data_IF_589388181610
#
_entry.id   IF_589388181610
#
_cell.length_a   1.000
_cell.length_b   1.000
_cell.length_c   1.000
_cell.angle_alpha   90.00
_cell.angle_beta   90.00
_cell.angle_gamma   90.00
#
_symmetry.space_group_name_H-M   'P 1'
#
loop_
_entity.id
_entity.type
_entity.pdbx_description
1 polymer ?
#
# COMPACT_ATOMS: atom_id res chain seq x y z
N UNK A 1 39.95 4.34 -20.71
CA UNK A 1 41.12 4.30 -19.41
C UNK A 1 41.41 5.52 -18.83
N UNK A 2 41.49 6.03 -17.68
CA UNK A 2 42.18 7.49 -17.99
C UNK A 2 43.63 7.16 -17.02
N UNK A 3 44.45 7.80 -17.78
CA UNK A 3 45.68 7.81 -17.17
C UNK A 3 46.25 8.60 -16.02
N UNK A 4 46.19 8.24 -15.07
CA UNK A 4 46.83 8.49 -13.57
C UNK A 4 47.77 9.58 -14.04
N UNK A 5 47.21 11.06 -13.38
CA UNK A 5 47.80 11.92 -13.19
C UNK A 5 46.98 13.27 -14.71
N UNK A 6 45.83 12.38 -15.42
CA UNK A 6 45.15 13.41 -16.06
C UNK A 6 43.61 13.82 -15.96
N UNK A 7 43.00 14.41 -15.83
CA UNK A 7 41.41 14.87 -16.21
C UNK A 7 40.72 14.42 -17.27
N UNK A 8 41.54 14.27 -18.39
CA UNK A 8 40.79 13.95 -19.62
C UNK A 8 41.15 12.18 -19.31
N UNK A 9 39.59 11.49 -18.96
CA UNK A 9 39.21 10.31 -19.45
C UNK A 9 39.80 10.19 -20.71
N UNK A 10 40.17 8.79 -21.76
CA UNK A 10 40.49 8.66 -23.03
C UNK A 10 38.92 7.80 -22.98
N UNK A 11 37.88 8.44 -23.59
CA UNK A 11 36.93 6.92 -24.81
C UNK A 11 37.76 6.78 -25.43
N UNK A 12 37.70 5.07 -25.14
CA UNK A 12 37.98 4.33 -26.42
C UNK A 12 36.53 3.93 -27.11
N UNK A 13 37.20 4.29 -28.01
CA UNK A 13 36.17 4.11 -29.32
C UNK A 13 36.81 2.87 -30.12
N UNK A 14 35.86 1.65 -30.62
CA UNK A 14 36.48 0.85 -31.06
C UNK A 14 36.26 0.50 -32.25
N UNK A 15 35.30 0.84 -33.43
CA UNK A 15 35.50 1.15 -34.85
C UNK A 15 35.30 2.66 -34.86
N UNK A 16 36.10 3.41 -34.38
CA UNK A 16 35.90 4.73 -34.64
C UNK A 16 37.08 5.43 -34.25
N UNK A 17 37.03 7.00 -33.69
CA UNK A 17 37.99 7.71 -33.47
C UNK A 17 37.40 8.74 -32.55
N UNK A 18 37.98 9.03 -31.27
CA UNK A 18 37.54 10.47 -30.59
C UNK A 18 37.46 11.38 -31.10
N UNK A 19 36.50 12.24 -31.05
CA UNK A 19 36.17 13.47 -31.73
C UNK A 19 36.51 14.63 -31.00
N UNK A 20 37.20 14.66 -30.06
CA UNK A 20 37.67 15.68 -28.98
C UNK A 20 37.05 16.12 -27.95
N UNK A 21 35.56 15.96 -28.17
CA UNK A 21 34.09 16.48 -27.32
C UNK A 21 34.24 15.34 -26.40
N UNK A 22 34.81 14.25 -26.01
CA UNK A 22 34.55 13.63 -25.46
C UNK A 22 33.98 11.81 -26.03
N UNK A 23 33.31 12.15 -27.51
CA UNK A 23 32.70 11.23 -27.93
C UNK A 23 33.67 10.63 -28.76
N UNK A 24 33.11 9.71 -29.93
CA UNK A 24 33.33 8.57 -30.53
C UNK A 24 32.59 9.31 -32.30
N UNK A 25 33.69 9.41 -33.06
CA UNK A 25 33.01 9.09 -34.29
C UNK A 25 32.88 8.13 -35.17
N UNK A 26 32.71 7.65 -35.76
CA UNK A 26 32.70 5.75 -36.05
C UNK A 26 32.86 6.02 -37.46
N UNK A 27 34.07 5.40 -37.88
CA UNK A 27 34.63 5.05 -39.25
C UNK A 27 33.62 4.77 -40.14
N UNK A 28 32.64 4.54 -40.19
CA UNK A 28 31.57 4.24 -40.85
C UNK A 28 30.08 4.29 -40.34
N UNK A 29 29.49 5.81 -40.23
CA UNK A 29 28.14 5.73 -39.57
C UNK A 29 26.90 5.12 -39.92
N UNK A 30 27.21 4.43 -41.51
CA UNK A 30 26.52 3.28 -41.78
C UNK A 30 26.76 2.32 -41.21
N UNK A 31 27.50 1.79 -40.77
CA UNK A 31 28.06 0.66 -40.42
C UNK A 31 28.00 0.60 -38.89
N UNK A 32 28.44 1.55 -38.13
CA UNK A 32 28.44 1.28 -37.02
C UNK A 32 27.94 2.41 -36.26
N UNK A 33 27.93 2.21 -35.09
CA UNK A 33 26.69 3.47 -34.34
C UNK A 33 27.22 2.98 -32.59
N UNK A 34 26.55 4.15 -32.03
CA UNK A 34 26.74 3.85 -30.57
C UNK A 34 27.45 5.08 -29.82
N UNK A 35 27.73 4.95 -28.31
CA UNK A 35 28.18 5.74 -27.79
C UNK A 35 30.04 5.70 -28.20
N UNK A 36 30.21 4.48 -28.54
CA UNK A 36 31.93 4.10 -28.84
C UNK A 36 31.96 3.47 -29.85
N UNK A 37 31.17 3.07 -30.56
CA UNK A 37 31.04 2.51 -31.87
C UNK A 37 30.99 1.10 -32.01
N UNK A 38 30.45 0.76 -30.76
CA UNK A 38 30.04 -1.00 -30.34
C UNK A 38 29.07 -1.59 -31.58
N UNK A 39 28.25 -0.91 -31.41
CA UNK A 39 27.53 -1.93 -32.10
C UNK A 39 27.28 -1.67 -33.49
N UNK A 40 27.27 -3.07 -34.40
CA UNK A 40 27.43 -2.77 -35.65
C UNK A 40 25.79 -2.76 -36.17
N UNK A 41 25.65 -2.24 -37.50
CA UNK A 41 24.24 -2.46 -37.96
C UNK A 41 23.76 -3.51 -38.66
N UNK A 42 24.41 -4.16 -38.93
CA UNK A 42 24.10 -5.67 -39.14
C UNK A 42 23.43 -6.22 -38.13
N UNK A 43 24.29 -6.46 -36.81
CA UNK A 43 23.86 -7.00 -35.74
C UNK A 43 22.69 -6.78 -35.02
N UNK A 44 22.48 -5.26 -34.85
CA UNK A 44 21.51 -4.84 -33.76
C UNK A 44 20.67 -3.77 -34.95
N UNK A 45 20.41 -3.97 -36.09
CA UNK A 45 19.40 -3.00 -36.41
C UNK A 45 18.83 -3.99 -38.34
N UNK A 46 19.87 -5.30 -38.91
CA UNK A 46 19.59 -5.93 -39.58
C UNK A 46 19.08 -7.58 -38.95
N UNK A 47 19.18 -7.66 -37.78
CA UNK A 47 19.30 -8.65 -37.09
C UNK A 47 20.43 -10.02 -37.65
N UNK A 48 21.42 -9.45 -37.83
CA UNK A 48 22.59 -10.11 -38.43
C UNK A 48 22.49 -10.89 -39.63
N UNK A 49 21.52 -10.46 -40.08
CA UNK A 49 20.35 -10.89 -41.83
C UNK A 49 20.58 -10.52 -43.17
N UNK A 50 21.76 -9.08 -42.78
CA UNK A 50 21.40 -7.98 -43.67
C UNK A 50 23.03 -7.33 -43.46
N UNK A 51 23.30 -6.15 -44.58
CA UNK A 51 23.66 -4.67 -44.70
C UNK A 51 22.78 -4.01 -44.45
N UNK A 52 23.51 -2.91 -43.90
CA UNK A 52 22.83 -1.52 -43.95
C UNK A 52 22.84 -0.67 -45.35
N UNK A 53 21.56 -0.54 -45.91
CA UNK A 53 22.07 0.78 -46.90
C UNK A 53 22.84 2.30 -46.67
N UNK A 54 23.78 2.22 -47.16
CA UNK A 54 24.68 3.59 -47.10
C UNK A 54 23.81 4.92 -47.49
N UNK A 55 22.93 4.52 -48.12
CA UNK A 55 21.44 5.80 -48.51
C UNK A 55 20.55 6.03 -47.78
N UNK A 56 19.90 5.18 -47.26
CA UNK A 56 18.91 5.32 -46.18
C UNK A 56 19.60 4.28 -44.63
N UNK A 57 19.27 5.22 -43.68
CA UNK A 57 19.75 5.23 -42.44
C UNK A 57 19.24 4.05 -41.32
N UNK A 58 18.12 3.50 -41.81
CA UNK A 58 16.77 2.87 -41.14
C UNK A 58 17.22 1.54 -42.14
N UNK A 59 17.53 1.32 -43.77
CA UNK A 59 17.01 0.23 -44.10
C UNK A 59 18.47 -0.94 -44.30
N UNK A 60 17.98 -2.28 -44.13
CA UNK A 60 18.24 -3.50 -44.35
C UNK A 60 18.19 -3.48 -45.79
N UNK A 61 19.59 -3.89 -46.48
CA UNK A 61 19.46 -5.02 -47.70
C UNK A 61 20.15 -6.72 -47.29
N UNK A 62 19.21 -7.23 -47.54
CA UNK A 62 19.03 -8.53 -47.01
C UNK A 62 20.04 -9.71 -47.44
N UNK A 63 20.95 -10.62 -46.55
CA UNK A 63 21.70 -11.50 -47.12
C UNK A 63 21.27 -12.34 -48.53
N UNK A 64 19.88 -12.69 -47.97
CA UNK A 64 19.24 -13.50 -48.79
C UNK A 64 17.55 -13.04 -48.67
N UNK A 65 17.16 -12.35 -50.52
CA UNK A 65 16.20 -11.63 -50.55
C UNK A 65 14.56 -12.82 -50.66
N UNK A 66 14.79 -13.77 -50.75
CA UNK A 66 14.43 -14.76 -50.94
C UNK A 66 14.27 -15.83 -49.32
N UNK A 67 14.84 -15.46 -48.63
CA UNK A 67 14.37 -15.65 -47.17
C UNK A 67 13.76 -14.70 -46.14
N UNK A 68 14.27 -13.71 -46.69
CA UNK A 68 14.41 -12.42 -45.03
C UNK A 68 14.09 -11.69 -46.42
N UNK A 69 12.83 -10.69 -45.39
CA UNK A 69 12.15 -9.57 -46.17
C UNK A 69 11.89 -8.55 -44.74
N UNK A 70 11.08 -7.65 -44.84
CA UNK A 70 11.26 -6.30 -44.21
C UNK A 70 12.35 -5.45 -43.77
N UNK A 71 12.11 -4.01 -43.62
CA UNK A 71 13.30 -2.87 -43.54
C UNK A 71 14.05 -3.56 -42.43
N UNK A 72 13.78 -4.64 -41.36
CA UNK A 72 15.03 -4.76 -40.58
C UNK A 72 15.35 -6.64 -41.16
N UNK A 73 15.05 -7.16 -42.03
CA UNK A 73 15.52 -8.96 -42.28
C UNK A 73 15.00 -9.52 -41.60
N UNK A 74 13.98 -9.07 -40.46
CA UNK A 74 13.15 -9.88 -39.62
C UNK A 74 12.45 -10.78 -40.04
N UNK A 75 11.48 -10.47 -40.97
CA UNK A 75 10.58 -11.43 -41.87
C UNK A 75 10.99 -12.75 -42.71
N UNK A 76 10.73 -13.72 -41.80
CA UNK A 76 11.45 -15.37 -43.23
C UNK A 76 9.76 -15.26 -44.01
N UNK A 77 10.38 -15.02 -44.89
CA UNK A 77 9.76 -15.55 -45.93
C UNK A 77 9.31 -16.49 -46.70
N UNK A 78 10.53 -17.48 -45.71
CA UNK A 78 9.35 -19.02 -46.06
C UNK A 78 8.85 -19.52 -44.86
N UNK A 79 8.34 -18.55 -44.20
CA UNK A 79 7.52 -18.67 -42.92
C UNK A 79 6.38 -18.82 -42.98
N UNK A 80 5.76 -20.30 -43.34
CA UNK A 80 4.28 -20.60 -43.91
C UNK A 80 3.41 -19.26 -43.43
N UNK A 81 2.55 -18.75 -44.09
CA UNK A 81 1.77 -17.86 -43.73
C UNK A 81 0.87 -18.03 -42.52
N UNK A 82 1.11 -17.48 -41.27
CA UNK A 82 0.47 -16.90 -40.72
C UNK A 82 -1.31 -17.67 -40.80
N UNK A 83 -1.65 -18.70 -40.15
CA UNK A 83 -2.93 -19.46 -40.78
C UNK A 83 -3.90 -18.40 -40.47
N UNK A 84 -4.78 -18.06 -40.82
CA UNK A 84 -5.81 -16.63 -40.95
C UNK A 84 -6.96 -17.13 -39.66
N UNK A 85 -5.64 -16.37 -38.91
CA UNK A 85 -6.73 -16.26 -37.08
C UNK A 85 -7.65 -16.08 -37.72
N UNK A 86 -9.04 -17.11 -36.63
CA UNK A 86 -10.31 -17.44 -36.68
C UNK A 86 -10.59 -16.27 -36.24
N UNK A 87 -11.72 -15.55 -36.57
CA UNK A 87 -12.08 -14.27 -36.50
C UNK A 87 -12.16 -14.83 -34.60
N UNK A 88 -11.92 -13.30 -33.75
CA UNK A 88 -11.51 -13.57 -32.49
C UNK A 88 -13.49 -13.62 -32.21
N UNK A 89 -13.68 -14.35 -31.04
CA UNK A 89 -14.99 -14.09 -30.88
C UNK A 89 -15.11 -12.95 -29.72
N UNK A 90 -16.23 -12.21 -30.49
CA UNK A 90 -16.18 -10.39 -29.74
C UNK A 90 -16.33 -10.66 -28.29
N UNK A 91 -14.35 -9.94 -28.09
CA UNK A 91 -14.31 -9.90 -26.83
C UNK A 91 -15.21 -9.64 -25.92
N UNK A 92 -16.39 -10.15 -24.79
CA UNK A 92 -16.94 -9.98 -23.99
C UNK A 92 -15.97 -8.54 -23.37
N UNK A 93 -17.61 -8.06 -22.73
CA UNK A 93 -16.79 -6.00 -22.46
C UNK A 93 -15.66 -6.38 -21.17
N UNK A 94 -14.55 -6.23 -21.08
CA UNK A 94 -13.77 -6.15 -19.98
C UNK A 94 -14.38 -5.87 -18.63
N UNK A 95 -15.63 -6.26 -18.03
CA UNK A 95 -16.39 -5.68 -16.86
C UNK A 95 -15.12 -4.65 -15.94
N UNK A 96 -15.12 -3.47 -15.85
CA UNK A 96 -13.68 -2.94 -15.39
C UNK A 96 -13.76 -3.45 -13.97
N UNK A 97 -12.48 -3.93 -13.62
CA UNK A 97 -12.04 -4.93 -12.50
C UNK A 97 -12.32 -4.06 -11.41
N UNK A 98 -13.82 -4.93 -10.70
CA UNK A 98 -13.49 -4.27 -9.45
C UNK A 98 -12.66 -4.22 -8.42
N UNK A 99 -11.89 -3.23 -7.68
CA UNK A 99 -11.13 -3.29 -6.71
C UNK A 99 -10.97 -3.94 -5.76
N UNK A 100 -10.15 -5.01 -5.34
CA UNK A 100 -9.79 -5.23 -4.32
C UNK A 100 -9.28 -4.59 -3.28
N UNK A 101 -9.25 -4.96 -2.08
CA UNK A 101 -8.83 -4.36 -0.98
C UNK A 101 -9.52 -3.66 -0.35
N UNK A 102 -10.62 -3.42 -0.86
CA UNK A 102 -11.37 -2.01 -0.60
C UNK A 102 -11.99 -2.13 1.19
N UNK A 103 -11.97 -0.83 1.60
CA UNK A 103 -12.10 -0.64 3.33
C UNK A 103 -14.00 -1.37 3.12
N UNK A 104 -13.98 -2.09 4.20
CA UNK A 104 -15.59 -2.66 4.50
C UNK A 104 -16.42 -1.40 4.33
N UNK A 105 -17.37 -2.24 3.51
CA UNK A 105 -18.54 -1.47 3.46
C UNK A 105 -18.64 -0.50 2.11
N UNK A 106 -17.52 -0.56 1.57
CA UNK A 106 -17.39 0.39 0.17
C UNK A 106 -16.84 -0.84 -0.60
N UNK A 107 -16.91 -0.70 -1.90
CA UNK A 107 -17.30 -1.63 -3.53
C UNK A 107 -17.37 -0.77 -4.40
N UNK A 108 -16.64 -1.32 -6.04
CA UNK A 108 -16.64 -0.48 -7.09
C UNK A 108 -15.70 -0.55 -8.22
N UNK A 109 -15.53 0.01 -8.89
CA UNK A 109 -14.26 -0.13 -10.16
C UNK A 109 -13.06 1.69 -9.53
N UNK A 110 -13.57 2.10 -8.57
CA UNK A 110 -12.77 3.20 -8.46
C UNK A 110 -12.28 2.99 -7.23
N UNK A 111 -10.74 3.42 -6.86
CA UNK A 111 -10.04 3.72 -5.55
C UNK A 111 -9.91 4.73 -5.11
N UNK A 112 -9.98 5.17 -4.09
CA UNK A 112 -9.34 6.49 -3.70
C UNK A 112 -7.96 5.88 -2.55
N UNK A 113 -7.03 6.63 -2.57
CA UNK A 113 -6.06 5.77 -1.39
C UNK A 113 -6.02 6.03 -0.53
N UNK A 114 -7.73 6.01 0.52
CA UNK A 114 -7.57 5.41 1.84
C UNK A 114 -8.22 4.29 1.64
N UNK A 115 -8.26 3.54 0.55
CA UNK A 115 -8.71 2.18 -0.07
C UNK A 115 -10.19 2.15 -0.14
N UNK A 116 -10.71 3.13 0.35
CA UNK A 116 -12.46 3.29 0.23
C UNK A 116 -12.85 3.17 -1.32
N UNK A 117 -13.59 1.96 -1.66
CA UNK A 117 -13.98 1.72 -3.11
C UNK A 117 -15.37 2.59 -3.36
N UNK A 118 -15.46 2.97 -4.60
CA UNK A 118 -16.70 4.00 -4.91
C UNK A 118 -16.65 3.55 -6.38
N UNK A 119 -18.05 3.05 -7.01
CA UNK A 119 -18.74 3.22 -8.38
C UNK A 119 -18.02 4.41 -9.41
N UNK A 120 -17.98 4.03 -10.50
CA UNK A 120 -17.24 5.02 -11.34
C UNK A 120 -18.60 5.89 -11.95
N UNK A 121 -18.39 7.05 -12.04
CA UNK A 121 -19.62 8.12 -12.42
C UNK A 121 -20.19 8.13 -13.73
N UNK A 122 -19.34 7.42 -14.99
CA UNK A 122 -19.22 6.82 -16.07
C UNK A 122 -18.54 5.95 -16.40
N UNK A 123 -18.32 5.18 -17.35
CA UNK A 123 -17.02 4.08 -17.95
C UNK A 123 -15.97 4.78 -17.47
N UNK A 124 -15.09 3.98 -16.87
CA UNK A 124 -13.81 4.51 -16.99
C UNK A 124 -13.68 5.98 -16.34
N UNK A 125 -14.94 6.50 -15.55
CA UNK A 125 -14.84 7.84 -14.81
C UNK A 125 -14.74 7.97 -13.10
N UNK A 126 -13.67 8.02 -12.50
CA UNK A 126 -13.58 8.12 -11.08
C UNK A 126 -14.20 9.55 -10.46
N UNK A 127 -14.66 9.19 -9.31
CA UNK A 127 -15.13 10.64 -8.08
C UNK A 127 -13.26 11.01 -8.01
N UNK A 128 -13.13 12.44 -8.00
CA UNK A 128 -12.38 13.26 -7.58
C UNK A 128 -11.34 12.43 -6.27
N UNK A 129 -10.42 12.37 -6.73
CA UNK A 129 -9.76 11.63 -5.54
C UNK A 129 -9.35 10.25 -5.59
N UNK A 130 -10.31 9.51 -6.25
CA UNK A 130 -10.34 8.37 -6.57
C UNK A 130 -9.57 7.74 -8.05
N UNK A 131 -9.18 6.70 -8.25
CA UNK A 131 -7.93 6.15 -9.39
C UNK A 131 -8.89 5.19 -10.00
N UNK A 132 -9.05 4.94 -11.37
CA UNK A 132 -9.52 3.62 -11.60
C UNK A 132 -8.75 1.95 -11.77
N UNK A 133 -9.41 0.87 -10.89
CA UNK A 133 -7.83 -0.30 -10.35
C UNK A 133 -7.75 -0.83 -11.49
N UNK A 134 -8.70 -0.88 -12.74
CA UNK A 134 -8.13 -1.52 -14.06
C UNK A 134 -6.41 -0.85 -14.20
N UNK A 135 -6.24 0.50 -14.48
CA UNK A 135 -4.92 1.33 -14.42
C UNK A 135 -4.07 1.61 -13.56
N UNK A 136 -4.39 1.61 -12.47
CA UNK A 136 -3.56 1.86 -11.75
C UNK A 136 -3.27 0.51 -10.44
N UNK A 137 -4.12 -0.58 -10.91
CA UNK A 137 -4.42 -1.85 -9.82
C UNK A 137 -5.10 -1.50 -8.55
N UNK A 138 -5.14 -2.49 -8.13
CA UNK A 138 -5.87 -2.37 -6.09
C UNK A 138 -4.90 -1.88 -5.15
N UNK A 139 -5.38 -0.89 -4.48
CA UNK A 139 -4.50 -0.99 -3.62
C UNK A 139 -4.71 -1.95 -1.68
N UNK A 140 -3.79 -2.43 -1.56
CA UNK A 140 -3.97 -3.12 0.01
C UNK A 140 -4.07 -1.94 1.15
N UNK A 141 -5.31 -2.68 1.78
CA UNK A 141 -5.63 -1.64 3.11
C UNK A 141 -3.94 -1.87 4.09
N UNK A 142 -3.26 -0.37 4.47
CA UNK A 142 -2.18 -0.70 5.09
C UNK A 142 -2.63 -0.88 7.20
N UNK A 143 -2.14 -1.90 7.11
CA UNK A 143 -2.24 -2.47 8.70
C UNK A 143 -1.97 -1.52 9.68
N UNK A 144 -2.51 -1.01 10.64
CA UNK A 144 -2.39 0.43 11.47
C UNK A 144 -1.55 -0.15 12.76
N UNK A 145 -2.39 -1.12 13.20
CA UNK A 145 -1.95 -2.09 14.22
C UNK A 145 -1.70 -3.55 14.14
N UNK A 146 -0.46 -4.04 13.93
CA UNK A 146 -0.31 -5.91 13.94
C UNK A 146 0.01 -6.58 15.56
N UNK A 147 -0.99 -7.14 15.59
CA UNK A 147 -0.85 -7.63 17.16
C UNK A 147 -0.93 -9.46 17.06
N UNK A 148 -0.44 -9.61 17.68
CA UNK A 148 -0.46 -11.11 18.30
C UNK A 148 -0.78 -11.92 19.10
N UNK A 149 -2.03 -12.25 19.48
CA UNK A 149 -2.43 -12.77 20.97
C UNK A 149 -2.64 -14.11 20.95
N UNK A 150 -2.22 -14.39 22.29
CA UNK A 150 -2.01 -15.92 22.79
C UNK A 150 -3.17 -16.66 23.93
N UNK A 151 -4.36 -17.06 22.45
CA UNK A 151 -5.81 -17.32 23.14
C UNK A 151 -5.61 -18.89 23.90
N UNK A 152 -5.75 -18.58 25.58
CA UNK A 152 -6.08 -20.08 26.29
C UNK A 152 -7.62 -20.41 26.34
N UNK A 153 -7.67 -22.01 25.81
CA UNK A 153 -9.19 -22.06 25.99
C UNK A 153 -9.64 -22.80 24.80
N UNK A 154 -8.58 -22.09 23.99
CA UNK A 154 -8.85 -22.63 22.21
C UNK A 154 -8.32 -23.58 21.54
N UNK A 155 -9.07 -24.62 20.80
CA UNK A 155 -8.35 -25.45 19.97
C UNK A 155 -7.97 -24.45 18.63
N UNK A 156 -7.10 -24.70 17.68
CA UNK A 156 -6.88 -24.31 16.40
C UNK A 156 -7.90 -25.01 15.54
N UNK A 157 -8.61 -26.35 15.87
CA UNK A 157 -10.02 -26.94 15.23
C UNK A 157 -11.26 -26.49 15.62
N UNK A 158 -11.04 -25.50 16.47
CA UNK A 158 -12.47 -25.31 17.47
C UNK A 158 -12.60 -23.41 17.26
N UNK A 159 -11.17 -22.85 17.04
CA UNK A 159 -11.62 -21.67 16.81
C UNK A 159 -12.45 -21.02 16.22
N UNK A 160 -13.30 -19.96 16.82
CA UNK A 160 -14.73 -19.20 16.21
C UNK A 160 -13.86 -18.07 15.85
N UNK A 161 -13.19 -17.77 14.68
CA UNK A 161 -12.82 -16.72 14.13
C UNK A 161 -13.44 -15.59 13.83
N UNK A 162 -14.58 -15.37 13.24
CA UNK A 162 -15.56 -14.71 13.12
C UNK A 162 -16.07 -13.60 14.38
N UNK A 163 -16.50 -15.23 15.62
CA UNK A 163 -16.77 -14.82 17.07
C UNK A 163 -15.78 -13.76 17.80
N UNK A 164 -14.40 -14.16 17.10
CA UNK A 164 -13.21 -13.43 17.36
C UNK A 164 -13.08 -12.38 17.40
N UNK A 165 -13.05 -11.71 15.48
CA UNK A 165 -12.82 -10.57 15.11
C UNK A 165 -13.82 -9.68 15.60
N UNK A 166 -15.71 -10.16 15.63
CA UNK A 166 -17.00 -9.68 16.21
C UNK A 166 -16.57 -8.91 17.81
N UNK A 167 -15.98 -9.89 18.80
CA UNK A 167 -15.52 -9.29 20.11
C UNK A 167 -14.35 -8.57 20.32
N UNK A 168 -12.87 -9.53 19.49
CA UNK A 168 -12.28 -7.54 19.33
C UNK A 168 -12.63 -6.36 18.84
N UNK A 169 -13.48 -6.36 17.96
CA UNK A 169 -13.77 -5.09 17.74
C UNK A 169 -14.80 -4.61 18.30
N UNK A 170 -15.85 -5.37 19.05
CA UNK A 170 -16.77 -4.46 20.15
C UNK A 170 -16.12 -4.24 21.26
N UNK A 171 -14.69 -4.51 21.73
CA UNK A 171 -13.91 -4.60 22.47
C UNK A 171 -13.44 -3.17 22.47
N UNK A 172 -12.76 -3.22 21.16
CA UNK A 172 -11.93 -2.03 20.61
C UNK A 172 -12.97 -0.63 20.01
N UNK A 173 -14.18 -0.64 20.40
CA UNK A 173 -15.30 0.12 19.54
C UNK A 173 -14.59 0.31 18.13
N UNK A 174 -14.54 -0.48 17.06
CA UNK A 174 -14.45 -0.21 16.04
C UNK A 174 -14.97 -1.39 15.34
N UNK A 175 -15.50 -1.01 13.97
CA UNK A 175 -16.20 -2.15 13.16
C UNK A 175 -15.71 -3.23 12.86
N UNK A 176 -16.56 -4.05 12.68
CA UNK A 176 -15.76 -5.88 12.62
C UNK A 176 -15.08 -5.63 11.40
N UNK A 177 -15.23 -5.40 10.33
CA UNK A 177 -15.06 -5.71 9.07
C UNK A 177 -13.22 -4.88 9.16
N UNK A 178 -12.97 -3.81 10.19
CA UNK A 178 -11.16 -3.63 10.37
C UNK A 178 -10.25 -4.57 11.28
N UNK A 179 -10.98 -5.36 11.48
CA UNK A 179 -10.33 -6.89 12.43
C UNK A 179 -9.81 -7.68 11.33
N UNK A 180 -9.22 -7.83 10.74
CA UNK A 180 -8.61 -9.05 9.56
C UNK A 180 -7.75 -9.96 10.65
N UNK A 181 -7.85 -11.53 10.19
CA UNK A 181 -7.13 -12.54 11.16
C UNK A 181 -6.07 -12.63 9.96
N UNK A 182 -4.89 -12.53 10.09
CA UNK A 182 -4.12 -12.91 9.40
C UNK A 182 -3.34 -14.56 9.33
N UNK A 183 -3.27 -15.25 10.69
CA UNK A 183 -2.98 -16.54 11.02
C UNK A 183 -3.64 -16.81 12.60
N UNK A 184 -3.30 -17.97 12.25
CA UNK A 184 -4.52 -19.37 13.34
C UNK A 184 -3.59 -20.13 13.78
N UNK A 185 -2.80 -20.12 14.62
CA UNK A 185 -1.66 -21.28 14.71
C UNK A 185 -1.71 -21.85 16.24
N UNK A 186 -1.55 -22.99 16.34
CA UNK A 186 -1.51 -24.00 17.42
C UNK A 186 -0.21 -23.81 18.09
N UNK A 187 -0.67 -23.16 19.40
CA UNK A 187 0.59 -23.15 20.73
C UNK A 187 1.58 -23.23 20.68
N UNK A 188 2.91 -23.76 19.86
CA UNK A 188 4.04 -24.71 20.06
C UNK A 188 4.07 -25.28 21.41
N UNK A 189 3.58 -27.03 21.75
CA UNK A 189 3.38 -27.25 23.05
C UNK A 189 5.08 -27.42 23.28
N UNK A 190 5.92 -26.48 24.67
CA UNK A 190 6.87 -27.00 25.49
C UNK A 190 6.87 -28.41 26.25
N UNK A 191 7.38 -28.91 25.68
CA UNK A 191 7.31 -30.81 25.96
C UNK A 191 7.18 -30.93 27.48
N UNK A 192 7.67 -29.87 28.06
CA UNK A 192 7.52 -30.54 29.47
C UNK A 192 6.12 -30.49 31.14
N UNK A 193 5.00 -30.55 30.89
CA UNK A 193 3.93 -30.18 31.86
C UNK A 193 2.55 -30.57 31.11
N UNK A 194 1.69 -31.60 30.87
CA UNK A 194 0.68 -32.69 30.56
C UNK A 194 -0.11 -31.96 30.81
N UNK A 195 -0.56 -30.70 31.14
CA UNK A 195 -2.28 -30.08 31.45
C UNK A 195 -1.99 -28.76 29.98
N UNK A 196 -2.76 -29.84 29.07
CA UNK A 196 -3.13 -29.39 27.48
C UNK A 196 -4.13 -28.10 27.67
N UNK A 197 -4.02 -27.12 28.45
CA UNK A 197 -4.23 -25.69 28.26
C UNK A 197 -4.30 -25.57 26.55
N UNK A 198 -5.55 -26.12 25.68
CA UNK A 198 -5.46 -25.67 24.10
C UNK A 198 -4.81 -24.12 24.13
N UNK A 199 -3.91 -23.71 23.41
CA UNK A 199 -3.65 -22.51 23.42
C UNK A 199 -3.52 -22.43 21.82
N UNK A 200 -3.78 -21.38 21.17
CA UNK A 200 -4.28 -20.93 19.94
C UNK A 200 -3.24 -19.31 20.00
N UNK A 201 -2.59 -19.39 19.25
CA UNK A 201 -1.63 -18.06 18.61
C UNK A 201 -2.51 -17.49 17.00
N UNK A 202 -3.10 -16.40 17.72
CA UNK A 202 -3.95 -15.23 16.57
C UNK A 202 -3.21 -14.12 16.32
N UNK A 203 -2.71 -13.87 15.05
CA UNK A 203 -2.40 -13.06 14.41
C UNK A 203 -2.93 -12.11 13.67
N UNK A 204 -3.45 -10.88 13.98
CA UNK A 204 -4.39 -10.46 13.63
C UNK A 204 -4.14 -8.77 13.19
N UNK A 205 -4.38 -8.07 12.42
CA UNK A 205 -4.25 -6.79 11.80
C UNK A 205 -5.68 -6.08 12.40
N UNK A 206 -5.55 -4.65 12.65
CA UNK A 206 -6.55 -3.67 12.82
C UNK A 206 -6.00 -2.60 11.89
N UNK A 207 -6.99 -2.42 10.62
CA UNK A 207 -6.86 -1.34 9.57
C UNK A 207 -7.58 -0.53 9.50
N UNK A 208 -7.17 0.48 9.46
CA UNK A 208 -8.53 2.07 9.86
C UNK A 208 -7.97 2.68 8.07
N UNK A 209 -8.68 3.56 8.07
CA UNK A 209 -8.52 4.28 6.97
C UNK A 209 -7.59 5.05 7.14
N UNK A 210 -6.64 4.98 5.95
CA UNK A 210 -5.60 5.98 5.89
C UNK A 210 -6.19 7.57 5.30
N UNK A 211 -5.90 8.10 6.39
CA UNK A 211 -6.54 9.74 6.42
C UNK A 211 -6.21 10.46 5.67
N UNK A 212 -7.67 11.10 4.88
CA UNK A 212 -7.94 11.87 3.94
C UNK A 212 -8.57 13.14 5.19
N UNK A 213 -9.64 12.51 5.46
CA UNK A 213 -9.58 12.88 7.09
C UNK A 213 -9.20 12.68 8.41
N UNK A 214 -8.98 13.16 9.29
CA UNK A 214 -8.29 12.98 10.52
C UNK A 214 -9.43 11.94 11.53
N UNK A 215 -10.94 12.05 11.13
CA UNK A 215 -11.85 11.25 11.79
C UNK A 215 -12.51 10.07 11.68
N UNK A 216 -11.58 9.21 11.24
CA UNK A 216 -11.69 7.34 10.19
C UNK A 216 -11.63 6.66 11.07
N UNK A 217 -12.29 6.86 12.68
CA UNK A 217 -13.01 6.00 13.62
C UNK A 217 -13.92 7.35 13.91
N UNK A 218 -14.72 7.08 15.07
CA UNK A 218 -16.06 7.54 15.60
C UNK A 218 -15.69 8.85 16.38
N UNK A 219 -14.53 8.02 17.34
CA UNK A 219 -13.90 9.04 17.92
C UNK A 219 -12.61 10.18 17.73
N UNK A 220 -12.27 9.64 16.37
CA UNK A 220 -10.95 10.39 16.15
C UNK A 220 -9.33 9.66 16.37
N UNK A 221 -9.76 8.68 16.70
CA UNK A 221 -8.84 7.67 17.74
C UNK A 221 -7.44 7.44 16.60
N UNK A 222 -5.84 7.85 16.75
CA UNK A 222 -4.84 7.35 16.03
C UNK A 222 -4.30 5.71 16.52
N UNK A 223 -3.77 5.49 15.22
CA UNK A 223 -3.07 3.97 15.78
C UNK A 223 -2.36 3.81 16.91
N UNK A 224 -1.73 4.72 17.62
CA UNK A 224 -1.20 4.79 18.97
C UNK A 224 -2.25 4.54 20.09
N UNK A 225 -3.48 5.55 19.94
CA UNK A 225 -4.70 5.00 20.83
C UNK A 225 -5.42 3.85 20.71
N UNK A 226 -5.48 3.38 19.69
CA UNK A 226 -5.72 2.00 19.54
C UNK A 226 -5.15 0.69 19.41
N UNK A 227 -3.73 0.94 19.67
CA UNK A 227 -2.91 0.17 20.32
C UNK A 227 -2.39 0.30 22.13
N UNK A 228 -3.37 1.13 22.32
CA UNK A 228 -3.05 1.47 23.91
C UNK A 228 -4.24 1.08 24.60
N UNK A 229 -5.19 1.13 23.66
CA UNK A 229 -6.78 0.74 24.57
C UNK A 229 -6.74 -0.85 24.29
N UNK A 230 -6.01 -1.48 23.36
CA UNK A 230 -6.22 -2.76 23.28
C UNK A 230 -4.89 -3.07 24.49
N UNK A 231 -4.00 -2.98 24.41
CA UNK A 231 -3.40 -3.27 25.62
C UNK A 231 -4.43 -3.28 27.15
N UNK A 232 -5.01 -1.85 27.12
CA UNK A 232 -5.20 -1.92 28.66
C UNK A 232 -6.91 -3.05 28.67
N UNK A 233 -7.31 -3.15 27.51
CA UNK A 233 -8.20 -3.83 27.79
C UNK A 233 -8.24 -5.38 27.73
N UNK A 234 -6.93 -5.97 27.25
CA UNK A 234 -6.26 -7.05 27.88
C UNK A 234 -5.76 -7.22 29.05
N UNK A 235 -4.98 -6.20 29.89
CA UNK A 235 -4.82 -5.74 30.94
C UNK A 235 -6.04 -5.87 31.85
N UNK A 236 -7.16 -5.72 31.71
CA UNK A 236 -8.04 -5.81 32.43
C UNK A 236 -8.82 -6.97 32.61
N UNK A 237 -8.78 -7.60 31.54
CA UNK A 237 -9.76 -8.83 31.37
C UNK A 237 -10.84 -8.65 30.48
N UNK A 238 -11.12 -7.29 29.67
CA UNK A 238 -12.05 -6.76 29.26
C UNK A 238 -12.64 -7.83 27.92
N UNK A 239 -11.34 -7.47 27.25
CA UNK A 239 -10.94 -8.17 25.82
C UNK A 239 -11.50 -10.14 26.55
N UNK A 240 -11.03 -10.26 27.41
CA UNK A 240 -11.91 -11.77 27.81
C UNK A 240 -13.03 -11.88 27.92
N UNK A 241 -13.60 -11.55 28.58
CA UNK A 241 -15.23 -10.91 28.51
C UNK A 241 -15.60 -11.28 27.22
N UNK A 242 -15.15 -10.31 26.59
CA UNK A 242 -16.07 -10.29 25.22
C UNK A 242 -15.59 -11.17 24.26
N UNK A 243 -14.66 -11.47 24.26
CA UNK A 243 -14.22 -12.89 23.49
C UNK A 243 -15.49 -14.28 24.23
N UNK A 244 -15.47 -14.49 25.16
CA UNK A 244 -16.03 -15.73 25.58
C UNK A 244 -17.46 -15.41 25.66
N UNK A 245 -18.44 -14.40 25.51
CA UNK A 245 -19.53 -13.68 25.36
C UNK A 245 -19.78 -14.43 23.59
N UNK A 246 -18.54 -14.37 22.90
CA UNK A 246 -18.34 -14.72 21.26
C UNK A 246 -18.32 -16.02 21.32
N UNK A 247 -18.08 -17.09 22.09
CA UNK A 247 -17.86 -18.58 22.54
C UNK A 247 -16.64 -19.06 21.42
N UNK A 248 -15.63 -18.06 21.42
CA UNK A 248 -14.64 -17.93 20.77
C UNK A 248 -13.62 -19.33 20.59
N UNK A 249 -13.60 -20.14 22.08
CA UNK A 249 -13.21 -21.33 22.59
C UNK A 249 -14.35 -22.41 22.78
N UNK A 250 -13.74 -23.11 23.23
CA UNK A 250 -14.78 -24.48 24.04
C UNK A 250 -14.39 -24.63 25.26
N UNK A 251 -13.47 -23.95 25.86
CA UNK A 251 -12.76 -23.46 27.52
C UNK A 251 -13.39 -23.46 27.90
N UNK A 252 -13.50 -23.70 29.17
CA UNK A 252 -14.50 -22.91 30.50
C UNK A 252 -13.52 -21.42 31.12
N UNK A 253 -12.11 -21.11 30.23
CA UNK A 253 -11.52 -19.36 30.48
C UNK A 253 -11.37 -19.69 29.58
N UNK A 254 -11.65 -18.26 29.39
CA UNK A 254 -10.32 -17.42 28.22
C UNK A 254 -9.25 -16.46 28.90
N UNK A 255 -8.04 -17.16 28.59
CA UNK A 255 -6.80 -16.03 28.92
C UNK A 255 -6.12 -15.88 27.89
N UNK A 256 -6.44 -14.16 27.28
CA UNK A 256 -5.47 -13.59 26.92
C UNK A 256 -4.33 -13.61 27.26
N UNK A 257 -3.15 -13.31 26.31
CA UNK A 257 -1.53 -12.47 26.30
C UNK A 257 -1.52 -12.02 25.11
N UNK A 258 -1.14 -10.36 25.04
CA UNK A 258 -0.82 -10.26 23.77
C UNK A 258 0.85 -9.78 23.41
N UNK A 259 1.35 -9.97 22.62
CA UNK A 259 2.32 -8.74 22.12
C UNK A 259 1.85 -7.89 20.95
N UNK A 260 1.38 -6.95 21.30
CA UNK A 260 1.00 -5.60 20.30
C UNK A 260 2.12 -4.90 19.58
N UNK A 261 2.25 -4.90 18.54
CA UNK A 261 3.22 -4.26 17.94
C UNK A 261 2.65 -2.92 17.33
N UNK A 262 2.73 -1.70 17.09
CA UNK A 262 2.55 -0.56 16.38
C UNK A 262 3.45 -0.54 15.16
N UNK A 263 3.18 -0.67 14.60
CA UNK A 263 4.27 -0.49 13.11
C UNK A 263 4.11 1.12 12.54
N UNK A 264 4.71 2.00 13.74
CA UNK A 264 4.88 3.04 13.20
C UNK A 264 5.90 3.57 11.81
N UNK A 265 5.89 2.55 11.17
CA UNK A 265 7.02 2.95 10.21
C UNK A 265 6.71 3.67 9.25
N UNK A 266 5.29 4.50 9.04
CA UNK A 266 4.65 4.67 7.61
C UNK A 266 3.56 5.72 8.02
N UNK A 267 3.67 6.16 9.17
CA UNK A 267 3.02 7.64 9.42
C UNK A 267 3.55 9.13 9.11
N UNK A 268 4.83 8.85 8.59
CA UNK A 268 5.68 9.67 7.81
C UNK A 268 5.19 9.59 6.21
N UNK A 269 3.55 9.98 6.26
CA UNK A 269 3.45 10.63 4.63
C UNK A 269 4.52 10.87 3.86
N UNK A 270 5.54 10.73 3.11
CA UNK A 270 6.20 11.20 2.53
C UNK A 270 5.42 12.74 1.66
N UNK A 271 5.52 13.69 2.10
CA UNK A 271 4.96 14.93 1.68
C UNK A 271 5.59 14.76 0.17
N UNK A 272 5.76 14.47 -0.24
CA UNK A 272 6.65 14.07 -1.77
C UNK A 272 5.84 13.48 -2.50
N UNK A 273 5.25 12.18 -2.56
CA UNK A 273 3.60 11.43 -3.05
C UNK A 273 2.41 12.50 -2.83
N UNK A 274 2.07 13.19 -1.70
CA UNK A 274 0.97 13.94 -1.77
C UNK A 274 1.18 15.35 -2.45
N UNK A 275 2.27 15.87 -2.61
CA UNK A 275 2.54 17.10 -3.27
C UNK A 275 2.85 16.71 -4.89
N UNK A 276 2.95 15.56 -5.29
CA UNK A 276 3.17 15.44 -6.76
C UNK A 276 2.14 15.22 -7.32
N UNK A 277 1.17 14.44 -6.58
CA UNK A 277 -0.47 14.11 -6.91
C UNK A 277 -0.89 14.88 -7.00
N UNK A 278 -1.02 16.02 -5.85
CA UNK A 278 -1.48 17.05 -6.17
C UNK A 278 -1.52 18.23 -7.00
N UNK A 279 -0.19 18.42 -7.06
CA UNK A 279 1.06 19.13 -8.28
C UNK A 279 0.27 18.77 -9.35
N UNK A 280 0.48 17.37 -9.95
CA UNK A 280 -0.29 16.66 -11.23
C UNK A 280 -1.56 17.54 -11.19
N UNK A 281 -2.64 17.24 -9.76
CA UNK A 281 -4.24 17.75 -10.13
C UNK A 281 -4.04 18.48 -10.46
N UNK A 282 -3.98 19.50 -10.24
CA UNK A 282 -3.83 21.32 -10.39
C UNK A 282 -3.16 21.70 -11.76
N UNK A 283 -2.69 20.65 -12.56
CA UNK A 283 -2.56 20.89 -13.40
C UNK A 283 -3.19 20.30 -13.99
N UNK A 284 -3.88 19.47 -14.38
CA UNK A 284 -4.93 18.68 -15.19
C UNK A 284 -5.95 19.63 -15.07
N UNK A 285 -6.35 19.50 -13.88
CA UNK A 285 -7.86 20.38 -13.54
C UNK A 285 -7.55 22.16 -14.14
N UNK A 286 -6.38 22.30 -13.94
CA UNK A 286 -6.13 23.69 -15.13
C UNK A 286 -5.78 23.82 -16.59
N UNK A 287 -6.00 22.57 -16.88
CA UNK A 287 -6.17 22.05 -18.48
C UNK A 287 -7.29 21.74 -18.88
N UNK A 288 -8.40 20.88 -17.80
CA UNK A 288 -9.93 21.41 -17.98
C UNK A 288 -10.46 21.99 -18.03
N UNK A 289 -10.22 23.14 -17.29
CA UNK A 289 -10.66 24.58 -17.27
C UNK A 289 -10.37 25.59 -18.41
N UNK A 290 -9.42 25.52 -19.31
CA UNK A 290 -8.69 26.07 -20.67
C UNK A 290 -10.54 26.46 -21.70
N UNK A 291 -11.13 27.76 -21.98
CA UNK A 291 -12.39 27.16 -22.90
C UNK A 291 -11.55 27.04 -24.40
N UNK A 292 -12.00 26.34 -24.66
CA UNK A 292 -12.15 26.12 -26.21
C UNK A 292 -12.27 27.39 -27.19
N UNK A 293 -11.04 27.61 -27.27
CA UNK A 293 -11.76 28.80 -28.30
C UNK A 293 -11.90 28.24 -29.71
N UNK A 294 -13.01 27.37 -29.90
CA UNK A 294 -13.13 27.48 -31.52
C UNK A 294 -13.16 28.54 -32.48
N UNK A 295 -12.19 28.23 -32.85
CA UNK A 295 -12.16 29.69 -34.41
C UNK A 295 -13.05 29.05 -35.43
N UNK A 296 -13.75 30.60 -35.96
CA UNK A 296 -14.66 30.58 -36.52
C UNK A 296 -13.26 31.90 -37.42
N UNK A 297 -13.10 30.90 -39.03
CA UNK A 297 -12.90 31.65 -40.11
C UNK A 297 -14.41 32.18 -40.07
N UNK A 298 -14.11 33.57 -40.11
CA UNK A 298 -14.86 34.78 -41.18
C UNK A 298 -13.89 36.00 -41.20
N UNK A 299 -13.68 36.24 -42.61
CA UNK A 299 -13.33 37.89 -42.81
C UNK A 299 -14.49 39.01 -42.29
N UNK A 300 -13.85 39.78 -42.01
CA UNK A 300 -14.34 41.34 -41.90
C UNK A 300 -13.82 42.19 -41.16
N UNK A 301 -13.48 43.29 -41.44
CA UNK A 301 -13.09 44.28 -40.86
C UNK A 301 -13.92 44.92 -39.73
N UNK A 302 -13.55 45.65 -38.92
CA UNK A 302 -13.49 46.56 -38.21
C UNK A 302 -13.05 46.74 -36.98
N UNK A 303 -11.96 47.49 -36.69
CA UNK A 303 -11.16 47.99 -34.96
C UNK A 303 -11.96 48.84 -34.34
N UNK A 304 -11.75 48.11 -32.79
CA UNK A 304 -12.12 49.02 -31.99
C UNK A 304 -11.44 48.12 -30.35
N UNK A 305 -10.76 48.43 -29.90
CA UNK A 305 -9.91 48.99 -28.47
C UNK A 305 -10.87 48.34 -27.41
N UNK A 306 -10.05 47.36 -26.70
CA UNK A 306 -9.87 46.82 -25.27
C UNK A 306 -8.34 46.40 -24.83
N UNK A 307 -7.70 47.73 -24.35
CA UNK A 307 -6.92 47.59 -23.74
C UNK A 307 -7.10 47.72 -21.67
N UNK A 308 -7.10 46.53 -20.97
CA UNK A 308 -6.79 47.05 -19.75
C UNK A 308 -7.76 46.29 -18.80
N UNK A 309 -7.21 45.13 -18.65
CA UNK A 309 -7.80 44.28 -17.65
C UNK A 309 -6.59 43.29 -16.78
N UNK A 310 -5.70 43.91 -16.45
CA UNK A 310 -4.22 42.56 -16.06
C UNK A 310 -2.95 42.71 -14.91
N UNK A 311 -3.63 43.87 -14.28
CA UNK A 311 -2.49 43.64 -12.85
C UNK A 311 -2.91 43.83 -11.57
N UNK A 312 -4.26 43.48 -11.01
CA UNK A 312 -4.70 43.84 -9.77
C UNK A 312 -4.24 42.38 -9.13
N UNK A 313 -4.60 41.28 -9.78
CA UNK A 313 -3.97 39.74 -8.85
C UNK A 313 -2.99 39.57 -8.10
N UNK A 314 -2.33 39.97 -8.16
CA UNK A 314 -0.17 39.77 -7.85
C UNK A 314 -0.26 40.29 -6.69
N UNK A 315 -0.80 41.57 -6.36
CA UNK A 315 -0.40 42.18 -4.82
C UNK A 315 -1.07 41.78 -3.79
N UNK A 316 -2.48 41.19 -4.05
CA UNK A 316 -3.16 40.27 -2.76
C UNK A 316 -2.96 39.33 -2.08
N UNK A 317 -1.87 38.39 -3.53
CA UNK A 317 -1.05 37.30 -2.66
C UNK A 317 0.01 37.51 -1.72
N UNK A 318 0.27 38.40 -2.16
CA UNK A 318 1.82 38.63 -1.34
C UNK A 318 1.36 39.68 0.00
N UNK A 319 0.64 39.97 0.19
CA UNK A 319 -0.38 40.25 1.32
C UNK A 319 -0.58 39.41 2.09
N UNK A 320 -1.11 38.48 1.86
CA UNK A 320 -1.29 36.90 2.87
C UNK A 320 -0.40 36.52 3.25
N UNK A 321 0.66 36.14 2.67
CA UNK A 321 1.94 35.28 3.03
C UNK A 321 2.85 36.00 3.76
N UNK A 322 3.17 37.48 3.75
CA UNK A 322 3.50 37.78 5.25
C UNK A 322 2.99 38.22 6.71
N UNK A 323 1.53 37.82 6.55
CA UNK A 323 1.09 38.13 7.74
C UNK A 323 0.74 36.60 8.67
N UNK A 324 1.21 35.53 7.49
CA UNK A 324 0.96 34.14 8.46
C UNK A 324 2.47 34.43 9.00
N UNK A 325 3.28 34.72 8.10
CA UNK A 325 5.21 34.35 8.66
C UNK A 325 5.23 35.41 9.91
N UNK A 326 4.08 36.86 10.25
CA UNK A 326 4.52 37.20 11.44
C UNK A 326 4.20 36.75 12.75
N UNK A 327 2.73 35.93 12.81
CA UNK A 327 2.34 34.87 13.76
C UNK A 327 2.77 33.92 14.63
N UNK A 328 3.93 33.16 13.68
CA UNK A 328 4.80 32.29 14.47
C UNK A 328 6.01 32.54 15.21
N UNK A 329 6.30 33.56 15.15
CA UNK A 329 7.49 34.32 16.15
C UNK A 329 6.88 34.35 17.64
N UNK A 330 5.80 34.76 18.02
CA UNK A 330 5.46 34.89 19.42
C UNK A 330 5.46 33.67 20.17
N UNK A 331 5.59 32.57 20.14
CA UNK A 331 5.10 31.78 20.91
C UNK A 331 6.54 30.67 20.93
N UNK A 332 7.48 31.25 21.32
CA UNK A 332 8.38 30.81 21.95
C UNK A 332 9.17 31.54 23.11
N UNK A 333 8.45 31.88 24.17
CA UNK A 333 9.07 32.17 25.79
C UNK A 333 8.11 31.54 26.48
N UNK A 334 9.02 31.27 27.42
CA UNK A 334 8.54 30.66 28.97
C UNK A 334 7.69 29.52 28.93
N UNK A 335 8.39 28.27 29.45
CA UNK A 335 8.31 28.04 30.82
C UNK A 335 9.41 27.20 31.33
N UNK A 336 10.79 27.82 31.89
CA UNK A 336 11.87 27.10 32.84
C UNK A 336 11.04 27.24 34.33
N UNK A 337 10.85 25.90 34.47
CA UNK A 337 10.06 25.77 35.85
C UNK A 337 10.96 24.32 36.91
N UNK A 338 12.73 24.66 37.57
CA UNK A 338 13.15 24.09 37.94
C UNK A 338 12.74 23.73 39.36
N UNK A 339 12.13 22.06 40.21
CA UNK A 339 11.58 21.85 41.37
C UNK A 339 12.64 20.44 41.64
N UNK A 340 13.87 20.64 42.12
CA UNK A 340 14.45 20.17 43.29
C UNK A 340 13.72 19.44 44.36
N UNK A 341 13.31 18.19 44.60
CA UNK A 341 13.06 17.73 46.04
C UNK A 341 13.21 16.15 46.26
N UNK A 342 14.74 15.91 46.79
CA UNK A 342 15.27 15.06 47.80
C UNK A 342 14.29 13.93 48.05
N UNK A 343 15.51 13.02 47.69
CA UNK A 343 15.61 11.77 48.50
C UNK A 343 14.83 10.93 49.81
N UNK A 344 14.42 10.19 49.40
CA UNK A 344 14.55 8.95 50.88
C UNK A 344 12.84 8.49 51.20
N UNK A 345 12.80 7.31 50.74
CA UNK A 345 12.53 6.34 52.45
C UNK A 345 12.17 5.15 52.26
N UNK A 346 12.73 3.90 52.27
CA UNK A 346 12.63 2.32 52.20
C UNK A 346 11.45 2.20 53.21
N UNK A 347 10.58 1.49 52.63
CA UNK A 347 9.63 0.30 53.50
C UNK A 347 9.79 -0.86 53.25
N UNK A 348 10.01 -1.89 54.18
CA UNK A 348 10.08 -3.45 53.67
C UNK A 348 8.49 -3.48 54.12
N UNK A 349 7.83 -4.40 52.96
CA UNK A 349 6.63 -4.95 53.18
C UNK A 349 7.10 -6.90 53.68
N UNK A 350 6.70 -6.54 54.98
CA UNK A 350 6.80 -8.26 55.46
C UNK A 350 5.88 -9.21 55.25
N UNK A 351 6.93 -10.40 55.22
CA UNK A 351 6.19 -11.83 55.07
C UNK A 351 5.04 -11.26 56.04
N UNK A 352 3.87 -12.37 55.76
CA UNK A 352 3.08 -12.78 56.60
C UNK A 352 2.76 -14.38 56.16
N UNK A 353 3.51 -15.89 56.98
CA UNK A 353 3.30 -16.91 56.50
C UNK A 353 1.82 -16.58 57.57
N UNK A 354 0.89 -17.52 57.36
CA UNK A 354 0.01 -18.42 58.34
C UNK A 354 -0.75 -19.58 57.48
N UNK A 355 -0.21 -20.44 58.40
CA UNK A 355 -0.28 -21.81 57.68
C UNK A 355 -1.95 -22.79 58.39
N UNK A 356 -2.52 -23.45 57.34
CA UNK A 356 -2.88 -24.41 57.36
C UNK A 356 -4.20 -24.56 58.27
N UNK A 357 -5.74 -24.87 57.49
CA UNK A 357 -6.15 -25.95 58.40
C UNK A 357 -6.85 -26.74 57.74
N UNK A 358 -6.47 -28.12 57.34
CA UNK A 358 -7.31 -29.47 57.39
C UNK A 358 -8.38 -29.52 57.77
N UNK A 359 -9.73 -29.32 56.61
CA UNK A 359 -10.50 -30.46 56.82
C UNK A 359 -10.82 -31.59 55.54
N UNK A 360 -11.23 -32.60 56.39
CA UNK A 360 -11.79 -34.00 55.74
C UNK A 360 -12.84 -34.04 54.78
N UNK A 361 -12.62 -34.84 53.81
CA UNK A 361 -13.68 -35.81 53.07
C UNK A 361 -15.15 -35.96 53.98
N UNK A 362 -16.49 -36.13 53.16
CA UNK A 362 -16.60 -37.67 52.46
C UNK A 362 -17.24 -37.42 50.84
N UNK A 363 -16.86 -37.94 49.98
CA UNK A 363 -17.17 -39.08 49.72
C UNK A 363 -18.40 -39.71 50.48
N UNK A 364 -19.42 -39.89 49.22
CA UNK A 364 -20.31 -41.08 48.59
C UNK A 364 -21.83 -39.39 48.25
N UNK A 365 -21.75 -40.28 46.83
CA UNK A 365 -23.50 -40.71 46.29
C UNK A 365 -23.69 -41.31 45.19
N UNK A 366 -23.49 -42.18 45.11
CA UNK A 366 -23.66 -43.21 43.76
C UNK A 366 -25.04 -42.27 43.27
N UNK A 367 -25.72 -42.19 42.51
CA UNK A 367 -27.35 -42.58 41.77
C UNK A 367 -27.36 -43.31 40.37
N UNK A 368 -27.45 -44.67 40.63
CA UNK A 368 -27.80 -45.75 39.86
C UNK A 368 -29.86 -45.04 39.92
N UNK A 369 -30.16 -44.36 38.47
CA UNK A 369 -31.96 -44.60 38.46
C UNK A 369 -31.80 -45.67 36.99
N UNK A 370 -32.01 -46.51 37.98
CA UNK A 370 -33.02 -47.88 36.52
C UNK A 370 -34.49 -47.17 36.24
N UNK A 371 -34.50 -47.53 34.85
CA UNK A 371 -36.21 -46.96 34.40
C UNK A 371 -36.14 -47.58 33.03
N UNK A 372 -36.57 -48.65 33.19
CA UNK A 372 -37.44 -49.45 31.82
C UNK A 372 -38.74 -49.09 32.48
N UNK A 373 -39.46 -49.06 31.24
CA UNK A 373 -40.99 -48.89 31.27
C UNK A 373 -41.64 -49.19 29.65
N UNK A 374 -41.53 -50.08 28.48
CA UNK A 374 -42.58 -50.04 27.75
C UNK A 374 -43.73 -49.23 27.72
N UNK A 375 -44.59 -48.47 26.50
CA UNK A 375 -45.54 -48.90 26.22
C UNK A 375 -46.56 -48.01 25.44
N UNK A 376 -46.34 -47.88 24.00
CA UNK A 376 -47.54 -47.46 22.84
C UNK A 376 -46.76 -47.45 21.63
#
# INVERSE_FOLDING_TARGET
>A
QCSPGTTACHTVCINGQSNGEGGCACWDDATFFGWHCEYTCRDMKCNGRGMCDPSQADACTCDDPQRWGGDHCDIDLRAPAPEPEEPEEPEEPVIPAQCQGCWPGSSGECQSYNTACFAAWSPGVCPPGADLCSEVGSLEPEPLVVASLIVSGASADSFNADGFAEGTAEALDVPKGHITIVDVSAGTRRKRRLSAANKVNVDFTVTVPRAGNPSALPDGSTPVDIAARLRNLIANGQLNAKLEERHVGTGAMINTRAGVRVDERKSEVDPAITRTSVAARKQAAAQAAAPSVDAPETSGSNALVFAGVGVAGVAVVAAAAALVVRARRTSLVKKNSVMSFTTGKTIPVALERDTATLWAVPSERSIEMIGSEDSS
#
